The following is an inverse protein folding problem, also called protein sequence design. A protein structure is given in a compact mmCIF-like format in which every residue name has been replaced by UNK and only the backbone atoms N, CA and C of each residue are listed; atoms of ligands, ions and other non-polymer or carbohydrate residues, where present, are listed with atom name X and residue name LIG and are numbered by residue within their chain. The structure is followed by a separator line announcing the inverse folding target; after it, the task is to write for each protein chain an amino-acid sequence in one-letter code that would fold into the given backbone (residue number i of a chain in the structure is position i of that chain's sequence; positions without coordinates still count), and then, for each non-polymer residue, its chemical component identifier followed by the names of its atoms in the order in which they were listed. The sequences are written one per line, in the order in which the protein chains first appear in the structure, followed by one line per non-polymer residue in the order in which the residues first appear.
data_IF_757793637903
#
_entry.id   IF_757793637903
#
_cell.length_a   1.000
_cell.length_b   1.000
_cell.length_c   1.000
_cell.angle_alpha   90.00
_cell.angle_beta   90.00
_cell.angle_gamma   90.00
#
_symmetry.space_group_name_H-M   'P 1'
#
loop_
_entity.id
_entity.type
_entity.pdbx_description
1 polymer ?
#
# COMPACT_ATOMS: atom_id res chain seq x y z
N UNK A 1 -21.29 -1.84 -48.89
CA UNK A 1 -21.07 -3.12 -48.71
C UNK A 1 -19.44 -3.39 -48.93
N UNK A 2 -18.62 -3.76 -48.07
CA UNK A 2 -17.32 -3.41 -48.19
C UNK A 2 -16.73 -4.14 -49.22
N UNK A 3 -15.54 -3.54 -50.01
CA UNK A 3 -14.58 -3.73 -51.15
C UNK A 3 -14.32 -4.82 -50.73
N UNK A 4 -14.31 -6.04 -51.49
CA UNK A 4 -14.00 -7.74 -51.36
C UNK A 4 -11.99 -7.44 -51.54
N UNK A 5 -10.95 -6.40 -52.14
CA UNK A 5 -10.05 -5.92 -51.69
C UNK A 5 -9.93 -4.85 -50.58
N UNK A 6 -10.33 -4.46 -49.59
CA UNK A 6 -10.67 -3.46 -48.41
C UNK A 6 -10.59 -5.16 -47.16
N UNK A 7 -11.24 -5.99 -47.34
CA UNK A 7 -11.64 -7.37 -46.66
C UNK A 7 -10.04 -7.92 -46.53
N UNK A 8 -9.42 -8.37 -47.71
CA UNK A 8 -7.87 -9.22 -48.08
C UNK A 8 -6.44 -8.04 -47.61
N UNK A 9 -7.07 -6.74 -47.69
CA UNK A 9 -6.16 -5.83 -47.34
C UNK A 9 -5.63 -5.72 -44.88
N UNK A 10 -7.27 -5.88 -44.73
CA UNK A 10 -7.38 -6.05 -43.36
C UNK A 10 -6.73 -7.49 -42.65
N UNK A 11 -7.64 -8.42 -43.80
CA UNK A 11 -6.80 -9.62 -42.72
C UNK A 11 -5.21 -9.75 -43.51
N UNK A 12 -4.59 -8.92 -43.86
CA UNK A 12 -3.12 -8.90 -44.28
C UNK A 12 -2.64 -8.55 -43.21
N UNK A 13 -3.79 -6.79 -42.65
CA UNK A 13 -2.66 -6.27 -41.36
C UNK A 13 -3.05 -6.53 -40.14
N UNK A 14 -4.23 -7.37 -39.87
CA UNK A 14 -4.55 -8.70 -38.86
C UNK A 14 -3.51 -10.05 -38.57
N UNK A 15 -3.11 -10.12 -39.87
CA UNK A 15 -2.06 -11.39 -39.53
C UNK A 15 -0.45 -10.94 -39.38
N UNK A 16 -0.22 -10.01 -40.11
CA UNK A 16 1.05 -8.98 -39.29
C UNK A 16 1.22 -8.60 -37.88
N UNK A 17 0.17 -8.05 -37.42
CA UNK A 17 -0.20 -7.65 -36.44
C UNK A 17 0.05 -8.78 -35.35
N UNK A 18 -0.97 -10.54 -35.40
CA UNK A 18 -0.93 -11.43 -34.87
C UNK A 18 0.82 -11.39 -34.60
N UNK A 19 1.62 -12.22 -36.10
CA UNK A 19 3.12 -12.43 -35.95
C UNK A 19 3.75 -11.50 -35.10
N UNK A 20 3.50 -10.13 -35.12
CA UNK A 20 4.44 -9.08 -34.76
C UNK A 20 4.28 -9.21 -32.80
N UNK A 21 2.53 -9.08 -32.23
CA UNK A 21 2.91 -10.03 -30.79
C UNK A 21 3.72 -11.43 -30.78
N UNK A 22 3.56 -11.99 -31.30
CA UNK A 22 4.39 -13.54 -31.13
C UNK A 22 5.99 -13.04 -30.67
N UNK A 23 6.34 -12.33 -31.95
CA UNK A 23 7.49 -12.31 -31.37
C UNK A 23 7.81 -11.08 -30.65
N UNK A 24 7.12 -10.26 -30.00
CA UNK A 24 7.36 -9.56 -28.98
C UNK A 24 6.99 -11.02 -27.59
N UNK A 25 6.29 -11.11 -27.70
CA UNK A 25 5.76 -12.51 -26.29
C UNK A 25 7.57 -13.29 -26.30
N UNK A 26 7.86 -14.05 -27.41
CA UNK A 26 8.70 -14.38 -27.28
C UNK A 26 9.99 -13.91 -26.80
N UNK A 27 10.00 -12.73 -27.51
CA UNK A 27 11.49 -11.76 -26.62
C UNK A 27 11.55 -11.20 -25.19
N UNK A 28 9.56 -11.58 -24.93
CA UNK A 28 9.70 -11.35 -23.50
C UNK A 28 9.67 -12.12 -22.84
N UNK A 29 9.52 -13.66 -23.46
CA UNK A 29 9.91 -14.93 -22.25
C UNK A 29 11.61 -14.98 -22.43
N UNK A 30 11.98 -14.28 -23.50
CA UNK A 30 13.67 -14.49 -23.12
C UNK A 30 14.16 -13.54 -22.54
N UNK A 31 13.89 -12.58 -22.58
CA UNK A 31 14.75 -11.51 -21.40
C UNK A 31 14.27 -11.78 -20.13
N UNK A 32 12.81 -12.26 -19.94
CA UNK A 32 12.65 -13.08 -18.45
C UNK A 32 13.87 -14.12 -17.78
N UNK A 33 14.03 -14.71 -18.78
CA UNK A 33 14.98 -15.94 -18.46
C UNK A 33 15.94 -15.81 -18.83
N UNK A 34 16.63 -14.58 -19.36
CA UNK A 34 18.23 -14.15 -19.34
C UNK A 34 18.10 -12.99 -18.04
N UNK A 35 16.86 -12.59 -17.32
CA UNK A 35 17.55 -11.84 -15.82
C UNK A 35 18.20 -12.34 -15.15
N UNK A 36 19.03 -12.10 -14.76
CA UNK A 36 19.69 -12.68 -13.36
C UNK A 36 18.24 -12.37 -12.17
N UNK A 37 18.24 -13.99 -11.68
CA UNK A 37 16.73 -13.88 -10.73
C UNK A 37 17.50 -12.84 -9.40
N UNK A 38 16.27 -12.19 -9.41
CA UNK A 38 16.23 -11.02 -8.41
C UNK A 38 16.83 -11.60 -6.88
N UNK A 39 17.56 -10.71 -6.30
CA UNK A 39 18.14 -11.33 -5.22
C UNK A 39 16.69 -11.12 -4.24
N UNK A 40 16.52 -12.41 -4.22
CA UNK A 40 15.19 -12.59 -3.51
C UNK A 40 15.61 -12.08 -1.73
N UNK A 41 14.86 -11.18 -0.98
CA UNK A 41 14.71 -10.61 0.19
C UNK A 41 15.48 -12.06 1.11
N UNK A 42 16.13 -11.59 1.92
CA UNK A 42 16.66 -12.86 2.85
C UNK A 42 15.30 -12.89 3.91
N UNK A 43 15.24 -14.00 4.31
CA UNK A 43 13.86 -14.47 5.33
C UNK A 43 14.23 -13.15 6.47
N UNK A 44 15.38 -13.00 6.99
CA UNK A 44 15.58 -12.18 8.34
C UNK A 44 15.16 -11.00 8.50
N UNK A 45 16.03 -10.26 7.01
CA UNK A 45 15.15 -9.07 6.77
C UNK A 45 13.74 -8.93 6.04
N UNK A 46 13.16 -10.10 5.58
CA UNK A 46 11.35 -9.87 5.61
C UNK A 46 10.84 -9.87 7.02
N UNK A 47 11.41 -10.82 8.01
CA UNK A 47 10.73 -10.77 9.55
C UNK A 47 10.98 -9.84 9.90
N UNK A 48 12.13 -9.31 10.45
CA UNK A 48 12.02 -7.91 10.75
C UNK A 48 11.09 -6.71 10.11
N UNK A 49 11.20 -6.36 8.59
CA UNK A 49 10.20 -5.60 8.15
C UNK A 49 8.69 -5.68 8.48
N UNK A 50 8.24 -7.23 8.50
CA UNK A 50 6.96 -7.30 8.79
C UNK A 50 6.67 -6.85 10.10
N UNK A 51 7.75 -7.32 10.95
CA UNK A 51 7.39 -6.72 12.53
C UNK A 51 7.22 -5.69 13.04
N UNK A 52 8.12 -4.41 12.05
CA UNK A 52 7.87 -3.24 12.15
C UNK A 52 6.80 -2.58 11.45
N UNK A 53 6.49 -3.37 10.25
CA UNK A 53 5.17 -2.68 9.84
C UNK A 53 3.99 -3.14 10.72
N UNK A 54 4.24 -4.11 11.48
CA UNK A 54 2.60 -4.69 12.45
C UNK A 54 2.66 -3.82 13.36
N UNK A 55 4.07 -2.86 14.30
CA UNK A 55 3.81 -2.38 15.02
C UNK A 55 3.48 -0.68 14.83
N UNK A 56 3.95 -0.78 13.11
CA UNK A 56 3.16 0.77 12.74
C UNK A 56 1.49 0.48 12.57
N UNK A 57 1.35 -0.23 11.84
CA UNK A 57 -0.29 -0.44 12.20
C UNK A 57 -0.48 -0.47 13.07
N UNK A 58 -0.55 -1.46 14.23
CA UNK A 58 -1.16 -1.08 15.85
C UNK A 58 -0.76 0.22 16.17
N UNK A 59 -0.08 1.22 16.07
CA UNK A 59 0.19 2.17 16.84
C UNK A 59 -0.83 2.92 15.67
N UNK A 60 -1.06 3.16 14.72
CA UNK A 60 -1.50 3.26 13.35
C UNK A 60 -3.86 3.45 14.00
N UNK A 61 -3.93 1.82 14.31
CA UNK A 61 -5.25 1.65 14.91
C UNK A 61 -5.15 2.42 15.85
N UNK A 62 -4.09 2.51 17.08
CA UNK A 62 -4.64 3.47 18.57
C UNK A 62 -4.58 4.56 18.42
N UNK A 63 -3.45 5.30 16.83
CA UNK A 63 -3.62 6.81 17.33
C UNK A 63 -4.89 7.27 16.63
N UNK A 64 -5.34 6.56 15.48
CA UNK A 64 -6.69 6.50 14.82
C UNK A 64 -8.02 6.57 16.40
N UNK A 65 -8.18 5.70 16.94
CA UNK A 65 -8.71 5.71 17.97
C UNK A 65 -8.86 7.20 18.95
N UNK A 66 -7.97 7.67 19.25
CA UNK A 66 -7.32 8.57 20.21
C UNK A 66 -8.16 9.74 19.07
N UNK A 67 -7.66 10.08 18.22
CA UNK A 67 -8.28 10.95 17.22
C UNK A 67 -9.97 10.97 16.94
N UNK A 68 -10.96 9.94 17.08
CA UNK A 68 -11.84 9.77 16.78
C UNK A 68 -12.32 9.98 18.06
N UNK A 69 -12.15 10.56 19.50
CA UNK A 69 -12.15 10.52 20.72
C UNK A 69 -12.48 12.21 20.32
N UNK A 70 -11.76 12.66 20.19
CA UNK A 70 -11.86 14.23 20.35
C UNK A 70 -12.05 15.16 18.51
N UNK A 71 -12.65 14.13 18.12
CA UNK A 71 -12.74 14.88 16.75
C UNK A 71 -14.64 15.10 17.06
N UNK A 72 -14.88 16.47 15.90
CA UNK A 72 -15.72 16.82 16.10
C UNK A 72 -16.84 16.92 14.33
N UNK A 73 -16.11 16.68 14.16
CA UNK A 73 -16.21 16.51 12.38
C UNK A 73 -16.73 15.79 11.71
N UNK A 74 -18.26 15.74 11.59
CA UNK A 74 -19.04 13.92 11.30
C UNK A 74 -18.40 13.16 10.46
N UNK A 75 -18.32 13.55 9.29
CA UNK A 75 -17.36 13.11 7.84
C UNK A 75 -15.87 12.44 8.36
N UNK A 76 -15.08 12.91 9.13
CA UNK A 76 -13.78 12.98 9.55
C UNK A 76 -14.19 12.21 10.33
N UNK A 77 -15.07 11.74 11.36
CA UNK A 77 -14.76 10.93 11.78
C UNK A 77 -15.52 9.68 11.66
N UNK A 78 -16.03 9.38 10.63
CA UNK A 78 -16.97 8.32 9.44
C UNK A 78 -15.38 8.02 9.20
N UNK A 79 -14.54 8.53 8.43
CA UNK A 79 -13.53 7.85 7.61
C UNK A 79 -12.54 7.58 8.12
N UNK A 80 -12.42 8.34 9.06
CA UNK A 80 -10.99 7.49 10.17
C UNK A 80 -11.66 6.27 11.13
N UNK A 81 -12.97 6.18 11.56
CA UNK A 81 -13.55 4.91 11.92
C UNK A 81 -12.58 3.49 10.75
N UNK A 82 -13.32 4.53 9.53
CA UNK A 82 -12.67 3.00 8.50
C UNK A 82 -11.14 2.83 8.44
N UNK A 83 -10.62 3.82 8.11
CA UNK A 83 -9.24 3.53 8.25
C UNK A 83 -8.75 3.05 9.65
N UNK A 84 -9.19 3.28 10.81
CA UNK A 84 -8.50 2.34 11.80
C UNK A 84 -8.81 1.04 11.96
N UNK A 85 -10.34 0.61 11.36
CA UNK A 85 -10.17 -0.76 10.97
C UNK A 85 -9.58 -1.29 10.38
N UNK A 86 -8.91 -0.71 9.61
CA UNK A 86 -7.91 -0.99 8.58
C UNK A 86 -6.58 -1.60 8.71
N UNK A 87 -6.21 -0.44 9.61
CA UNK A 87 -4.83 -0.05 10.98
C UNK A 87 -4.81 -1.50 11.77
N UNK A 88 -5.81 -1.91 11.96
CA UNK A 88 -6.14 -2.97 12.93
C UNK A 88 -6.46 -4.35 12.21
N UNK A 89 -6.94 -4.71 11.36
CA UNK A 89 -6.75 -4.95 10.50
C UNK A 89 -5.22 -6.04 9.63
N UNK A 90 -4.98 -4.97 9.53
CA UNK A 90 -3.64 -4.81 8.22
C UNK A 90 -2.24 -5.43 9.73
N UNK A 91 -2.22 -5.30 11.23
CA UNK A 91 -1.65 -5.75 12.26
C UNK A 91 -1.73 -7.19 12.91
N UNK A 92 -2.92 -7.33 12.66
CA UNK A 92 -3.27 -8.88 12.66
C UNK A 92 -2.70 -9.36 11.76
N UNK A 93 -3.22 -9.61 10.25
CA UNK A 93 -2.23 -10.07 9.27
C UNK A 93 -1.23 -10.41 9.12
N UNK A 94 -0.24 -9.51 9.25
CA UNK A 94 1.27 -9.52 9.52
C UNK A 94 1.67 -10.22 10.58
N UNK A 95 0.85 -9.79 11.85
CA UNK A 95 1.57 -11.17 13.01
C UNK A 95 0.99 -12.41 12.58
N UNK A 96 -0.30 -12.53 11.90
CA UNK A 96 -0.65 -14.21 11.58
C UNK A 96 0.54 -14.92 10.17
N UNK A 97 1.06 -13.58 9.80
CA UNK A 97 2.26 -14.05 8.84
C UNK A 97 3.27 -14.53 9.31
N UNK A 98 3.75 -13.38 10.29
CA UNK A 98 4.91 -13.54 11.08
C UNK A 98 5.01 -15.24 11.46
N UNK A 99 4.34 -15.31 12.35
CA UNK A 99 3.87 -17.00 13.38
C UNK A 99 3.73 -17.75 12.29
N UNK A 100 3.44 -17.63 10.82
CA UNK A 100 3.49 -18.79 10.00
C UNK A 100 4.84 -19.15 9.27
N UNK A 101 5.67 -17.98 9.34
CA UNK A 101 7.10 -17.80 9.48
C UNK A 101 8.01 -18.20 10.23
N UNK A 102 7.58 -18.73 11.30
CA UNK A 102 8.75 -19.07 12.52
C UNK A 102 8.74 -18.20 13.66
N UNK A 103 8.06 -17.10 13.29
CA UNK A 103 8.84 -15.82 14.35
C UNK A 103 7.83 -15.52 14.66
N UNK A 104 7.81 -14.74 16.06
CA UNK A 104 7.77 -14.24 17.22
C UNK A 104 7.33 -12.18 16.82
N UNK A 105 6.39 -11.90 17.09
CA UNK A 105 6.40 -10.29 17.08
C UNK A 105 7.23 -9.98 18.34
N UNK A 106 8.41 -8.72 18.16
CA UNK A 106 9.17 -8.67 19.15
C UNK A 106 9.60 -6.64 19.21
N UNK A 107 9.22 -6.49 17.51
CA UNK A 107 9.62 -5.16 18.09
C UNK A 107 8.52 -4.33 18.23
N UNK A 108 8.62 -3.29 19.59
CA UNK A 108 7.82 -2.38 20.09
C UNK A 108 8.24 -0.99 19.66
N UNK A 109 7.29 -0.30 19.29
CA UNK A 109 7.53 1.16 18.92
C UNK A 109 8.05 1.71 20.02
N UNK A 110 9.54 2.70 19.81
CA UNK A 110 9.99 3.36 21.48
C UNK A 110 8.41 4.37 21.77
N UNK A 111 8.94 4.08 23.29
CA UNK A 111 7.92 4.86 24.02
C UNK A 111 7.58 6.09 23.93
N UNK A 112 8.98 6.96 23.19
CA UNK A 112 8.97 8.59 22.95
C UNK A 112 7.71 8.69 21.75
N UNK A 113 8.28 7.96 20.58
CA UNK A 113 7.31 7.69 19.28
C UNK A 113 5.86 7.54 19.93
N UNK A 114 5.41 6.77 19.90
CA UNK A 114 4.40 6.25 20.87
C UNK A 114 3.78 7.66 21.67
N UNK A 115 4.39 7.85 22.68
CA UNK A 115 3.51 9.01 23.16
C UNK A 115 3.54 10.22 22.63
N UNK A 116 4.47 10.35 21.67
CA UNK A 116 4.13 11.70 20.60
C UNK A 116 3.11 11.89 19.69
N UNK A 117 2.89 10.62 19.20
CA UNK A 117 1.91 10.02 18.68
C UNK A 117 0.41 10.32 19.05
N UNK A 118 0.53 9.85 20.00
CA UNK A 118 -0.77 9.84 21.18
C UNK A 118 -0.90 10.96 21.38
N UNK A 119 -0.14 11.71 21.91
CA UNK A 119 -0.63 13.13 22.15
C UNK A 119 -0.65 13.52 20.97
N UNK A 120 0.06 13.87 19.69
CA UNK A 120 -0.90 14.53 18.87
C UNK A 120 -2.22 14.40 18.07
N UNK A 121 -2.29 13.30 18.29
CA UNK A 121 -4.06 12.48 18.01
C UNK A 121 -4.61 12.67 18.46
N UNK A 122 -4.48 12.43 19.62
CA UNK A 122 -5.44 12.92 21.06
C UNK A 122 -5.80 14.35 21.37
N UNK A 123 -5.00 15.68 20.43
CA UNK A 123 -5.03 16.50 20.36
C UNK A 123 -6.35 17.59 20.71
N UNK A 124 -7.22 17.81 21.37
CA UNK A 124 -8.74 18.56 21.13
C UNK A 124 -8.40 19.83 21.32
N UNK A 125 -7.15 20.55 21.53
CA UNK A 125 -7.06 22.13 20.66
C UNK A 125 -6.69 22.22 19.53
N UNK A 126 -6.23 21.48 18.51
CA UNK A 126 -6.36 21.13 17.53
C UNK A 126 -7.76 21.05 16.36
N UNK A 127 -8.16 21.40 15.88
CA UNK A 127 -9.07 20.90 14.49
C UNK A 127 -8.77 19.71 13.53
N UNK A 128 -9.75 19.11 13.22
CA UNK A 128 -9.51 18.04 12.52
C UNK A 128 -8.97 18.51 10.69
N UNK A 129 -9.44 19.66 10.81
CA UNK A 129 -8.66 20.66 8.96
C UNK A 129 -7.09 20.58 9.25
N UNK A 130 -6.95 21.08 10.59
CA UNK A 130 -5.32 21.70 10.81
C UNK A 130 -4.58 20.45 11.36
N UNK A 131 -5.15 18.90 11.99
CA UNK A 131 -4.44 17.77 11.67
C UNK A 131 -4.65 17.04 10.40
N UNK A 132 -5.37 17.07 9.41
CA UNK A 132 -5.36 16.54 8.48
C UNK A 132 -4.07 17.14 7.31
N UNK A 133 -4.10 18.57 7.22
CA UNK A 133 -3.08 19.16 6.67
C UNK A 133 -1.79 18.99 7.46
N UNK A 134 -1.35 18.95 8.58
CA UNK A 134 -0.45 18.30 9.15
C UNK A 134 0.10 16.95 8.62
N UNK A 135 -0.64 15.92 8.24
CA UNK A 135 -0.75 14.56 8.16
C UNK A 135 -0.74 14.79 6.09
N UNK A 136 -1.17 15.42 5.65
CA UNK A 136 -0.81 15.45 4.02
C UNK A 136 0.55 16.00 3.93
N UNK A 137 0.88 16.92 4.64
CA UNK A 137 2.04 17.56 4.54
C UNK A 137 3.35 16.33 4.53
N UNK A 138 3.28 15.39 5.43
CA UNK A 138 4.19 14.32 5.45
C UNK A 138 3.72 13.58 4.50
N UNK A 139 3.00 13.26 3.73
CA UNK A 139 3.01 12.27 2.34
C UNK A 139 2.16 13.06 1.38
N UNK A 140 2.80 13.95 1.20
CA UNK A 140 2.76 14.81 -0.23
C UNK A 140 2.59 13.85 -1.62
N UNK A 141 3.10 13.24 -2.20
CA UNK A 141 2.68 12.07 -2.81
C UNK A 141 2.39 10.75 -2.28
N UNK A 142 1.42 10.03 -3.28
CA UNK A 142 0.75 9.21 -2.84
C UNK A 142 1.47 7.69 -3.46
N UNK A 143 1.70 7.88 -4.10
CA UNK A 143 2.56 6.80 -4.65
C UNK A 143 3.96 6.28 -4.43
N UNK A 144 4.79 7.80 -3.94
CA UNK A 144 5.92 7.35 -3.34
C UNK A 144 5.62 7.43 -1.37
N UNK A 145 5.13 7.53 -1.17
CA UNK A 145 4.19 6.82 0.18
C UNK A 145 3.94 5.49 0.44
N UNK A 146 3.53 4.99 -0.84
CA UNK A 146 3.43 3.18 -0.84
C UNK A 146 4.78 2.61 -1.09
N UNK A 147 5.64 3.34 -2.02
CA UNK A 147 6.56 2.49 -3.07
C UNK A 147 7.27 1.31 -2.13
N UNK A 148 7.74 2.02 -0.57
CA UNK A 148 8.86 1.12 0.09
C UNK A 148 7.85 -0.12 0.12
N UNK A 149 6.27 -0.48 0.60
CA UNK A 149 5.75 -1.72 0.29
C UNK A 149 6.04 -2.54 -0.35
N UNK A 150 5.83 -1.78 -1.78
CA UNK A 150 5.94 -2.42 -3.47
C UNK A 150 7.05 -2.89 -3.50
N UNK A 151 8.33 -2.05 -3.30
CA UNK A 151 9.52 -2.62 -3.72
C UNK A 151 9.85 -3.71 -2.61
N UNK A 152 9.36 -4.13 -1.29
CA UNK A 152 9.77 -5.48 -0.92
C UNK A 152 8.37 -6.13 -1.08
N UNK A 153 7.53 -6.21 -1.66
CA UNK A 153 6.78 -7.32 -1.94
C UNK A 153 6.75 -7.59 -3.68
N UNK A 154 7.58 -6.75 -4.45
CA UNK A 154 8.52 -7.28 -5.87
C UNK A 154 9.90 -8.01 -5.64
N UNK A 155 10.65 -7.91 -4.13
CA UNK A 155 11.55 -9.12 -3.88
C UNK A 155 11.09 -10.34 -3.16
N UNK A 156 9.92 -10.51 -3.38
CA UNK A 156 9.24 -11.77 -2.78
C UNK A 156 8.82 -12.64 -3.67
N UNK A 157 9.58 -13.27 -4.76
CA UNK A 157 9.32 -14.03 -6.31
C UNK A 157 8.92 -15.56 -5.31
N UNK A 158 9.92 -16.08 -4.35
CA UNK A 158 9.45 -17.20 -3.62
C UNK A 158 8.03 -17.65 -2.53
N UNK A 159 7.85 -16.37 -2.53
CA UNK A 159 6.64 -15.78 -1.03
C UNK A 159 5.37 -15.33 -1.76
N UNK A 160 4.76 -16.22 -2.72
CA UNK A 160 3.83 -15.36 -3.26
C UNK A 160 2.34 -14.94 -1.91
N UNK A 161 2.41 -15.85 -0.89
CA UNK A 161 1.50 -15.33 0.01
C UNK A 161 1.37 -13.87 0.37
N UNK A 162 2.97 -13.57 0.50
CA UNK A 162 3.41 -12.11 1.27
C UNK A 162 3.59 -11.49 0.00
N UNK A 163 3.98 -11.58 -0.85
CA UNK A 163 4.08 -10.82 -2.08
C UNK A 163 2.29 -9.86 -2.29
N UNK A 164 1.60 -11.04 -2.05
CA UNK A 164 -0.08 -10.22 -2.05
C UNK A 164 -0.71 -10.02 -1.04
N UNK A 165 0.09 -10.36 0.02
CA UNK A 165 -0.69 -9.47 1.28
C UNK A 165 -0.07 -8.21 1.42
N UNK A 166 1.14 -7.51 1.16
CA UNK A 166 1.83 -6.83 0.83
C UNK A 166 1.59 -5.73 -0.31
N UNK A 167 1.03 -6.31 -1.27
CA UNK A 167 0.42 -5.74 -2.45
C UNK A 167 -1.29 -4.95 -2.00
N UNK A 168 -2.13 -5.86 -1.58
CA UNK A 168 -3.38 -5.98 -1.06
C UNK A 168 -3.41 -4.43 0.24
N UNK A 169 -2.54 -4.36 1.57
CA UNK A 169 -1.89 -3.14 2.27
C UNK A 169 -1.61 -2.37 1.52
N UNK A 170 -1.01 -2.23 0.48
CA UNK A 170 -0.36 -0.91 -0.26
C UNK A 170 -1.42 -0.60 -0.67
N UNK A 171 -2.60 -1.31 -1.41
CA UNK A 171 -3.75 -0.67 -1.74
C UNK A 171 -4.57 -0.05 -0.54
N UNK A 172 -4.69 -0.40 0.12
CA UNK A 172 -5.61 0.09 1.11
C UNK A 172 -5.06 1.41 1.59
N UNK A 173 -3.32 1.58 2.04
CA UNK A 173 -2.79 2.51 2.58
C UNK A 173 -3.40 3.35 1.13
N UNK A 174 -2.89 3.26 0.31
CA UNK A 174 -3.15 4.35 -1.00
C UNK A 174 -4.98 5.08 -0.49
N UNK A 175 -5.72 4.23 -0.31
CA UNK A 175 -7.02 4.53 -0.36
C UNK A 175 -6.97 5.33 0.96
N UNK A 176 -6.38 5.08 2.16
CA UNK A 176 -6.43 5.76 3.17
C UNK A 176 -5.83 7.13 2.74
N UNK A 177 -3.96 7.36 2.03
CA UNK A 177 -4.34 8.67 1.71
C UNK A 177 -4.71 9.28 1.11
N UNK A 178 -5.43 8.65 -0.16
CA UNK A 178 -6.38 9.70 -1.04
C UNK A 178 -7.64 10.09 -0.25
N UNK A 179 -8.15 9.51 0.97
CA UNK A 179 -9.15 9.53 1.57
C UNK A 179 -8.71 11.21 2.40
N UNK A 180 -7.45 11.05 3.15
CA UNK A 180 -7.01 12.61 3.90
C UNK A 180 -6.80 13.63 2.65
N UNK A 181 -5.97 13.25 1.49
CA UNK A 181 -6.38 14.19 0.90
C UNK A 181 -7.05 15.19 0.04
N UNK A 182 -8.11 14.43 0.10
CA UNK A 182 -9.79 14.19 -0.47
C UNK A 182 -10.38 15.61 0.65
N UNK A 183 -10.48 15.08 1.98
CA UNK A 183 -10.61 15.55 3.24
C UNK A 183 -10.14 16.99 3.53
N UNK A 184 -8.84 17.17 3.30
CA UNK A 184 -8.15 17.94 3.44
C UNK A 184 -8.63 19.59 2.25
N UNK A 185 -8.85 18.87 1.17
CA UNK A 185 -9.48 19.73 0.12
C UNK A 185 -10.35 20.47 0.23
N UNK A 186 -11.50 19.44 0.92
CA UNK A 186 -12.93 19.88 0.91
C UNK A 186 -13.03 20.87 2.21
N UNK A 187 -12.26 20.50 3.28
CA UNK A 187 -12.89 21.41 4.80
C UNK A 187 -11.54 22.55 5.03
N UNK A 188 -10.35 23.02 3.68
CA UNK A 188 -9.53 24.01 3.31
C UNK A 188 -10.06 25.04 2.17
N UNK A 189 -10.89 24.65 1.47
CA UNK A 189 -11.81 25.39 0.56
C UNK A 189 -12.69 25.88 0.55
#
# INVERSE_FOLDING_TARGET
MADSKDLKKIEKALGKISQQQEEILTRLERLEAEAPPAESMPREALVSFLDQFRAGEALGEASLGAWIEVSNTACVKGGLRTVQQREGMHARLLEARLKELGAAPTFEVPEAIYDQTMKSAGDCEKSDPEKIAEFVKQFPDVDAAIQPILDIADKLDGDPETQFMLRTIAQDERSTLEFLHDACQLLNG
#
